data_IF_967647609844
#
_entry.id   IF_967647609844
#
_cell.length_a   1.000
_cell.length_b   1.000
_cell.length_c   1.000
_cell.angle_alpha   90.00
_cell.angle_beta   90.00
_cell.angle_gamma   90.00
#
_symmetry.space_group_name_H-M   'P 1'
#
loop_
_entity.id
_entity.type
_entity.pdbx_description
1 polymer ?
#
# COMPACT_ATOMS: atom_id res chain seq x y z
N UNK A 1 -10.58 -20.54 -15.14
CA UNK A 1 -10.72 -20.17 -13.80
C UNK A 1 -9.95 -20.30 -12.66
N UNK A 2 -9.60 -19.74 -11.88
CA UNK A 2 -8.95 -20.21 -10.76
C UNK A 2 -9.49 -21.04 -9.87
N UNK A 3 -8.91 -21.61 -8.96
CA UNK A 3 -9.41 -23.02 -8.23
C UNK A 3 -9.71 -22.23 -6.70
N UNK A 4 -10.43 -22.62 -6.17
CA UNK A 4 -11.18 -21.85 -4.65
C UNK A 4 -9.68 -21.40 -3.67
N UNK A 5 -8.54 -22.69 -4.03
CA UNK A 5 -7.69 -22.82 -2.87
C UNK A 5 -6.45 -21.75 -3.64
N UNK A 6 -6.45 -21.48 -4.63
CA UNK A 6 -5.82 -20.50 -5.09
C UNK A 6 -6.18 -18.95 -5.42
N UNK A 7 -7.50 -18.78 -5.68
CA UNK A 7 -8.55 -18.05 -4.84
C UNK A 7 -7.73 -17.36 -3.69
N UNK A 8 -8.49 -18.08 -2.51
CA UNK A 8 -8.10 -17.92 -1.77
C UNK A 8 -6.08 -17.34 -0.98
N UNK A 9 -5.66 -18.12 -2.03
CA UNK A 9 -4.00 -17.75 -1.66
C UNK A 9 -3.88 -16.14 -2.36
N UNK A 10 -4.16 -16.09 -3.43
CA UNK A 10 -3.67 -14.60 -3.54
C UNK A 10 -4.94 -13.55 -2.98
N UNK A 11 -5.81 -13.67 -2.59
CA UNK A 11 -6.90 -12.79 -1.63
C UNK A 11 -5.92 -12.44 -0.14
N UNK A 12 -5.49 -13.44 0.07
CA UNK A 12 -4.33 -13.50 1.24
C UNK A 12 -3.09 -12.76 0.89
N UNK A 13 -2.76 -12.93 0.41
CA UNK A 13 -1.09 -11.93 -0.34
C UNK A 13 -1.78 -11.03 -0.39
N UNK A 14 -2.98 -10.78 -0.95
CA UNK A 14 -3.22 -9.70 -1.53
C UNK A 14 -3.61 -8.36 -0.85
N UNK A 15 -4.13 -8.87 1.01
CA UNK A 15 -4.58 -8.28 1.97
C UNK A 15 -3.67 -8.50 3.09
N UNK A 16 -2.22 -8.96 3.16
CA UNK A 16 -1.62 -8.98 4.12
C UNK A 16 -1.06 -7.67 4.21
N UNK A 17 -0.38 -7.60 3.07
CA UNK A 17 0.48 -5.46 3.13
C UNK A 17 -0.87 -4.37 4.24
N UNK A 18 -2.07 -4.43 3.76
CA UNK A 18 -2.83 -3.76 4.36
C UNK A 18 -3.06 -4.36 6.21
N UNK A 19 -3.30 -5.06 6.33
CA UNK A 19 -3.02 -5.69 7.92
C UNK A 19 -1.70 -5.54 8.55
N UNK A 20 -0.63 -5.92 7.82
CA UNK A 20 0.56 -5.51 8.29
C UNK A 20 1.04 -3.63 8.83
N UNK A 21 0.83 -3.20 7.74
CA UNK A 21 0.51 -1.70 8.18
C UNK A 21 -0.61 -1.59 8.93
N UNK A 22 -1.88 -1.50 9.01
CA UNK A 22 -2.77 -2.04 10.26
C UNK A 22 -1.49 -2.13 11.49
N UNK A 23 -1.29 -3.68 11.90
CA UNK A 23 -0.58 -3.80 13.11
C UNK A 23 0.42 -2.54 13.34
N UNK A 24 1.14 -2.56 12.31
CA UNK A 24 2.52 -1.80 12.93
C UNK A 24 1.85 -0.31 13.31
N UNK A 25 0.91 0.35 12.21
CA UNK A 25 0.23 1.67 12.90
C UNK A 25 -0.29 1.47 14.37
N UNK A 26 -1.08 0.19 14.80
CA UNK A 26 -1.71 0.22 16.18
C UNK A 26 -0.40 -0.08 16.92
N UNK A 27 0.21 -0.53 16.78
CA UNK A 27 1.61 -0.58 17.65
C UNK A 27 2.36 0.13 17.95
N UNK A 28 2.93 1.40 16.66
CA UNK A 28 2.99 3.06 16.91
C UNK A 28 2.28 3.52 18.31
N UNK A 29 0.49 3.55 17.66
CA UNK A 29 -0.37 4.21 18.60
C UNK A 29 -0.18 3.68 20.25
N UNK A 30 0.04 2.60 20.08
CA UNK A 30 -0.43 1.58 21.52
C UNK A 30 1.24 2.14 22.35
N UNK A 31 2.08 2.33 21.72
CA UNK A 31 3.77 2.80 22.50
C UNK A 31 3.59 4.64 22.29
N UNK A 32 2.51 5.21 22.01
CA UNK A 32 2.93 6.74 22.11
C UNK A 32 3.48 7.07 21.31
N UNK A 33 4.44 6.58 20.01
CA UNK A 33 4.83 7.37 18.93
C UNK A 33 4.81 8.28 18.74
N UNK A 34 3.16 8.58 18.57
CA UNK A 34 2.60 9.76 17.88
C UNK A 34 2.72 11.01 18.96
N UNK A 35 3.09 10.98 20.06
CA UNK A 35 3.19 12.29 20.68
C UNK A 35 4.37 12.70 21.09
N UNK A 36 5.69 12.04 21.00
CA UNK A 36 6.74 12.15 20.61
C UNK A 36 7.39 13.64 19.80
N UNK A 37 8.05 14.68 19.77
CA UNK A 37 8.31 15.39 19.07
C UNK A 37 9.26 15.68 18.31
N UNK A 38 10.41 13.97 18.31
CA UNK A 38 11.65 14.51 18.28
C UNK A 38 11.70 13.90 16.28
N UNK A 39 11.57 14.54 15.44
CA UNK A 39 11.89 15.27 13.98
C UNK A 39 12.42 14.48 13.01
N UNK A 40 12.08 12.95 13.34
CA UNK A 40 12.30 12.26 11.99
C UNK A 40 11.08 11.14 11.55
N UNK A 41 11.07 10.38 13.09
CA UNK A 41 9.87 9.49 12.57
C UNK A 41 8.35 10.18 12.56
N UNK A 42 7.89 10.94 13.13
CA UNK A 42 6.58 11.49 12.52
C UNK A 42 6.43 11.71 11.35
N UNK A 43 7.27 11.98 10.22
CA UNK A 43 7.26 12.38 9.14
C UNK A 43 6.67 10.68 8.20
N UNK A 44 7.55 9.68 8.66
CA UNK A 44 7.52 8.36 8.47
C UNK A 44 6.15 7.64 9.07
N UNK A 45 5.72 7.94 10.16
CA UNK A 45 4.35 7.45 10.29
C UNK A 45 3.16 8.23 9.70
N UNK A 46 2.81 9.68 9.43
CA UNK A 46 2.41 10.44 8.78
C UNK A 46 2.17 9.35 7.28
N UNK A 47 3.17 9.39 6.66
CA UNK A 47 3.08 8.39 5.03
C UNK A 47 2.62 6.85 4.95
N UNK A 48 2.92 6.38 6.39
CA UNK A 48 2.25 4.65 6.46
C UNK A 48 0.36 5.13 6.65
N UNK A 49 0.32 6.05 7.49
CA UNK A 49 -1.47 6.01 7.57
C UNK A 49 -1.67 6.78 6.60
N UNK A 50 -1.69 8.12 5.73
CA UNK A 50 -1.87 8.05 4.49
C UNK A 50 -1.78 6.99 3.44
N UNK A 51 -1.05 5.97 3.72
CA UNK A 51 -1.31 4.87 3.16
C UNK A 51 -2.22 3.87 3.19
N UNK A 52 -2.75 3.84 4.21
CA UNK A 52 -4.26 3.08 4.67
C UNK A 52 -5.77 2.91 3.48
N UNK A 53 -5.98 4.28 3.49
CA UNK A 53 -6.98 4.14 2.64
C UNK A 53 -6.51 3.63 0.87
N UNK A 54 -5.00 4.29 0.55
CA UNK A 54 -4.68 4.22 -0.61
C UNK A 54 -4.48 2.14 -0.50
N UNK A 55 -4.03 1.71 0.57
CA UNK A 55 -4.00 -0.09 0.61
C UNK A 55 -5.32 -0.64 0.56
N UNK A 56 -6.25 0.00 1.42
CA UNK A 56 -7.74 -0.90 1.41
C UNK A 56 -8.44 -0.63 -0.13
N UNK A 57 -8.23 0.90 -0.58
CA UNK A 57 -8.94 1.20 -2.49
C UNK A 57 -8.32 -0.13 -3.17
N UNK A 58 -7.21 -0.11 -2.96
CA UNK A 58 -6.37 -1.22 -4.01
C UNK A 58 -6.91 -2.50 -3.86
N UNK A 59 -6.77 -2.75 -2.46
CA UNK A 59 -6.83 -4.36 -1.93
C UNK A 59 -8.76 -4.93 -2.17
N UNK A 60 -9.57 -3.69 -2.33
CA UNK A 60 -11.27 -3.87 -2.46
C UNK A 60 -11.35 -3.92 -4.30
N UNK A 61 -10.49 -2.91 -5.04
CA UNK A 61 -10.68 -3.09 -6.90
C UNK A 61 -9.96 -4.44 -7.13
N UNK A 62 -8.64 -4.69 -6.10
CA UNK A 62 -7.95 -5.98 -6.89
C UNK A 62 -8.81 -7.08 -6.61
N UNK A 63 -9.30 -6.94 -5.36
CA UNK A 63 -9.97 -8.40 -4.87
C UNK A 63 -11.11 -8.64 -6.23
N UNK A 64 -12.00 -7.50 -6.50
CA UNK A 64 -13.17 -7.63 -7.18
C UNK A 64 -12.83 -8.20 -9.16
N UNK A 65 -11.64 -7.48 -8.90
CA UNK A 65 -10.62 -7.85 -10.44
C UNK A 65 -10.21 -9.04 -10.64
N UNK A 66 -9.89 -9.64 -9.47
CA UNK A 66 -9.47 -11.03 -9.43
C UNK A 66 -10.62 -12.42 -9.65
N UNK A 67 -11.77 -12.25 -9.19
CA UNK A 67 -12.70 -13.07 -9.08
C UNK A 67 -13.01 -14.06 -10.39
N UNK A 68 -13.04 -12.82 -11.46
CA UNK A 68 -13.31 -13.53 -13.06
C UNK A 68 -11.95 -14.08 -14.09
N UNK A 69 -10.47 -13.78 -13.16
CA UNK A 69 -9.35 -14.03 -13.85
C UNK A 69 -9.10 -15.58 -14.07
N UNK A 70 -8.34 -15.57 -15.07
CA UNK A 70 -7.46 -17.06 -15.57
C UNK A 70 -6.14 -17.13 -14.50
N UNK A 71 -5.44 -18.19 -14.43
CA UNK A 71 -4.04 -18.22 -13.67
C UNK A 71 -3.45 -17.21 -13.90
N UNK A 72 -2.85 -17.10 -15.39
CA UNK A 72 -1.96 -16.44 -16.07
C UNK A 72 -2.20 -14.94 -15.71
N UNK A 73 -3.72 -14.67 -16.09
CA UNK A 73 -3.73 -13.11 -15.76
C UNK A 73 -3.73 -12.64 -13.87
N UNK A 74 -3.94 -13.78 -13.39
CA UNK A 74 -3.67 -13.56 -11.93
C UNK A 74 -1.90 -13.07 -11.52
N UNK A 75 -1.28 -13.76 -12.14
CA UNK A 75 0.14 -13.49 -11.95
C UNK A 75 0.21 -12.52 -12.67
N UNK A 76 0.22 -12.06 -13.58
CA UNK A 76 0.55 -10.93 -14.28
C UNK A 76 -0.39 -9.85 -13.54
N UNK A 77 -1.43 -9.88 -12.81
CA UNK A 77 -2.23 -8.96 -11.92
C UNK A 77 -1.06 -8.41 -10.76
N UNK A 78 -0.14 -9.96 -9.74
CA UNK A 78 0.63 -10.08 -8.98
C UNK A 78 1.63 -8.86 -9.59
N UNK A 79 2.12 -8.88 -10.74
CA UNK A 79 3.54 -8.88 -10.98
C UNK A 79 3.32 -6.96 -11.22
N UNK A 80 1.93 -6.59 -11.82
CA UNK A 80 1.79 -5.18 -12.18
C UNK A 80 1.33 -4.56 -10.67
N UNK A 81 1.19 -4.97 -9.48
CA UNK A 81 0.40 -4.86 -8.40
C UNK A 81 1.00 -3.69 -7.74
N UNK A 82 2.77 -3.65 -7.82
CA UNK A 82 3.15 -2.57 -6.95
C UNK A 82 3.09 -1.19 -8.47
N UNK A 83 3.16 -1.33 -9.19
CA UNK A 83 3.17 0.18 -10.39
C UNK A 83 1.25 0.37 -9.95
N UNK A 84 0.46 -0.74 -10.19
CA UNK A 84 -0.94 0.07 -10.02
C UNK A 84 -1.43 0.55 -8.75
N UNK A 85 -0.67 -0.33 -7.51
CA UNK A 85 -0.94 0.78 -6.32
C UNK A 85 -0.07 2.03 -6.38
N UNK A 86 0.61 2.40 -6.72
CA UNK A 86 1.17 4.04 -7.17
C UNK A 86 -0.13 4.90 -6.92
N UNK A 87 -1.01 4.98 -8.06
CA UNK A 87 -1.87 5.99 -7.73
C UNK A 87 -2.91 6.23 -7.15
N UNK A 88 -3.49 5.13 -6.08
CA UNK A 88 -3.89 4.70 -5.33
C UNK A 88 -2.74 5.33 -3.76
N UNK A 89 -1.82 5.53 -3.81
CA UNK A 89 -1.18 6.37 -2.69
C UNK A 89 -0.90 7.29 -2.99
N UNK A 90 -0.06 7.43 -4.27
CA UNK A 90 0.15 9.16 -4.60
C UNK A 90 -1.18 9.96 -4.51
N UNK A 91 -2.71 9.64 -4.69
CA UNK A 91 -3.35 10.65 -5.01
C UNK A 91 -3.91 10.85 -3.43
N UNK A 92 -4.26 10.43 -2.57
CA UNK A 92 -4.77 10.75 -1.13
C UNK A 92 -3.86 12.23 -0.58
N UNK A 93 -2.40 11.68 -1.28
CA UNK A 93 -1.53 12.47 -1.20
C UNK A 93 -1.38 13.84 -1.84
N UNK A 94 -1.36 13.45 -2.69
CA UNK A 94 -1.56 15.26 -3.45
C UNK A 94 -2.56 15.83 -2.85
N UNK A 95 -3.69 15.27 -3.01
CA UNK A 95 -4.88 15.90 -2.65
C UNK A 95 -5.39 16.74 -1.32
N UNK A 96 -4.11 16.37 0.00
CA UNK A 96 -3.90 16.14 1.08
C UNK A 96 -3.22 17.80 1.05
N UNK A 97 -2.03 17.38 -0.12
CA UNK A 97 -1.22 18.90 -0.09
C UNK A 97 -1.40 19.56 -1.03
N UNK A 98 -2.46 19.86 -1.72
CA UNK A 98 -3.52 20.28 -2.43
C UNK A 98 -4.12 21.41 -1.41
N UNK A 99 -4.99 21.03 -0.50
CA UNK A 99 -6.18 21.33 0.19
C UNK A 99 -5.18 22.01 1.38
N UNK A 100 -4.00 21.51 1.55
CA UNK A 100 -2.59 22.46 2.98
C UNK A 100 -2.54 24.01 2.21
N UNK A 101 -2.64 23.89 0.76
CA UNK A 101 -1.81 25.15 0.15
C UNK A 101 -3.52 26.01 -0.07
N UNK A 102 -4.48 25.87 0.28
CA UNK A 102 -5.68 26.61 0.53
C UNK A 102 -6.07 27.03 1.59
N UNK A 103 -6.11 26.19 2.81
CA UNK A 103 -6.68 25.79 3.92
C UNK A 103 -5.52 25.84 5.45
N UNK A 104 -4.12 25.80 5.02
CA UNK A 104 -3.35 25.62 5.73
C UNK A 104 -1.77 26.62 5.47
N UNK A 105 -0.97 26.34 6.55
CA UNK A 105 0.59 27.23 6.11
C UNK A 105 0.95 26.63 4.94
N UNK A 106 1.67 27.32 4.64
CA UNK A 106 2.65 26.86 2.97
C UNK A 106 3.60 25.58 3.26
N UNK A 107 4.13 25.98 4.70
CA UNK A 107 4.64 25.20 5.23
C UNK A 107 4.38 23.59 5.25
N UNK A 108 3.05 23.57 4.98
CA UNK A 108 3.06 21.58 4.58
C UNK A 108 2.84 21.56 3.00
N UNK A 109 3.02 21.98 2.14
CA UNK A 109 3.21 22.17 0.87
C UNK A 109 3.82 20.84 0.53
N UNK A 110 4.70 20.91 0.96
CA UNK A 110 6.01 19.99 0.78
C UNK A 110 5.80 18.28 0.81
N UNK A 111 4.27 18.19 1.20
CA UNK A 111 3.90 17.01 1.85
C UNK A 111 3.27 16.77 -0.16
N UNK A 112 2.73 17.17 -0.87
CA UNK A 112 2.01 17.27 -2.59
C UNK A 112 3.29 16.56 -2.99
N UNK A 113 4.45 16.75 -2.27
CA UNK A 113 6.08 16.21 -3.36
C UNK A 113 6.57 15.03 -2.45
N UNK A 114 6.10 14.53 -1.33
CA UNK A 114 6.86 13.92 -0.57
C UNK A 114 6.67 12.42 -0.96
N UNK A 115 5.36 12.15 -1.74
CA UNK A 115 5.24 10.62 -2.25
C UNK A 115 6.04 10.24 -3.41
N UNK A 116 6.70 11.54 -3.78
CA UNK A 116 7.96 10.68 -4.84
C UNK A 116 9.28 10.50 -4.30
N UNK A 117 9.63 10.68 -2.97
CA UNK A 117 10.78 10.13 -2.79
C UNK A 117 10.33 8.74 -2.23
N UNK A 118 8.95 8.15 -2.35
CA UNK A 118 8.57 7.16 -1.18
C UNK A 118 8.61 6.40 -2.69
N UNK A 119 8.02 6.36 -3.73
CA UNK A 119 7.53 5.76 -4.91
C UNK A 119 8.96 4.38 -4.65
N UNK A 120 9.77 4.46 -5.04
CA UNK A 120 11.23 3.82 -4.89
C UNK A 120 10.98 2.97 -3.92
N UNK A 121 10.84 3.25 -3.42
CA UNK A 121 10.85 2.52 -1.83
C UNK A 121 9.14 1.19 -2.03
N UNK A 122 8.48 2.00 -2.40
CA UNK A 122 6.93 1.06 -2.30
C UNK A 122 7.43 0.24 -3.70
N UNK A 123 7.52 0.35 -4.45
CA UNK A 123 8.26 -0.19 -5.78
C UNK A 123 9.05 -1.57 -5.19
N UNK A 124 10.21 -1.01 -4.73
CA UNK A 124 11.14 -2.07 -4.35
C UNK A 124 10.57 -3.21 -3.54
N UNK A 125 9.49 -2.74 -2.55
CA UNK A 125 8.96 -3.46 -1.39
C UNK A 125 7.82 -4.26 -2.37
N UNK A 126 7.17 -3.29 -3.14
CA UNK A 126 6.12 -4.05 -3.98
C UNK A 126 6.68 -4.98 -4.54
N UNK A 127 8.01 -5.14 -5.24
CA UNK A 127 8.08 -5.99 -6.31
C UNK A 127 8.89 -7.24 -5.38
N UNK A 128 9.38 -6.63 -4.03
CA UNK A 128 9.85 -8.16 -3.27
C UNK A 128 8.67 -9.11 -2.63
N UNK A 129 7.38 -8.45 -2.60
CA UNK A 129 6.30 -9.07 -2.20
C UNK A 129 5.55 -9.84 -3.32
N UNK A 130 5.54 -9.09 -4.79
CA UNK A 130 5.10 -9.73 -5.28
C UNK A 130 6.16 -10.89 -6.33
N UNK A 131 7.20 -10.84 -5.51
CA UNK A 131 8.12 -12.16 -6.38
C UNK A 131 8.14 -13.21 -5.28
N UNK A 132 8.04 -12.54 -3.84
CA UNK A 132 7.19 -14.29 -2.84
C UNK A 132 6.57 -14.49 -3.34
N UNK A 133 5.45 -13.86 -4.00
CA UNK A 133 3.55 -14.01 -3.93
C UNK A 133 3.85 -15.07 -5.12
N UNK A 134 4.61 -14.67 -6.06
CA UNK A 134 4.67 -15.89 -7.26
C UNK A 134 5.67 -17.14 -6.84
N UNK A 135 6.36 -16.87 -5.79
CA UNK A 135 7.57 -17.82 -5.67
C UNK A 135 6.71 -18.77 -4.77
N UNK A 136 6.16 -18.55 -3.44
CA UNK A 136 5.34 -19.42 -2.88
C UNK A 136 4.05 -20.01 -3.58
N UNK A 137 3.15 -19.28 -4.67
CA UNK A 137 2.46 -19.67 -5.04
C UNK A 137 3.03 -20.83 -6.03
N UNK A 138 4.43 -20.91 -6.74
CA UNK A 138 4.45 -21.89 -7.82
C UNK A 138 5.11 -22.86 -7.01
N UNK A 139 5.49 -22.99 -5.33
CA UNK A 139 5.63 -24.03 -4.57
C UNK A 139 4.55 -25.06 -4.03
N UNK A 140 3.53 -24.25 -3.75
CA UNK A 140 2.00 -24.50 -3.18
C UNK A 140 0.93 -25.27 -4.31
N UNK A 141 1.40 -24.97 -5.37
CA UNK A 141 0.17 -25.42 -6.71
C UNK A 141 0.92 -24.95 -8.21
#
# INVERSE_FOLDING_TARGET
MLSRAQLSFFMAALWWPLLAVLAISSYDLWNGEYLTSESTGIYWQYLLWWGIPGLLGFSLWMSRSAQSRNEQQALRMVWWAPVKFIPFYAVPWMLYGLFSLFVGPSRDAYMAYGWISIVPFLLIGGYVCAGVTVALYRIFF
#
